data_IF_877731007746
#
_entry.id   IF_877731007746
#
_cell.length_a   1.000
_cell.length_b   1.000
_cell.length_c   1.000
_cell.angle_alpha   90.00
_cell.angle_beta   90.00
_cell.angle_gamma   90.00
#
_symmetry.space_group_name_H-M   'P 1'
#
loop_
_entity.id
_entity.type
_entity.pdbx_description
1 polymer ?
#
# COMPACT_ATOMS: atom_id res chain seq x y z
N UNK A 1 3.44 -22.23 -2.29
CA UNK A 1 4.93 -22.09 -1.37
C UNK A 1 5.41 -21.52 -2.49
N UNK A 2 5.44 -20.58 -2.26
CA UNK A 2 6.91 -19.75 -3.22
C UNK A 2 8.08 -20.11 -2.92
N UNK A 3 8.93 -20.30 -3.78
CA UNK A 3 10.78 -20.08 -3.14
C UNK A 3 11.15 -19.36 -2.36
N UNK A 4 10.57 -17.82 -2.60
CA UNK A 4 10.77 -16.67 -2.05
C UNK A 4 10.14 -16.16 -0.61
N UNK A 5 8.99 -17.24 -0.12
CA UNK A 5 8.06 -17.14 0.81
C UNK A 5 9.20 -16.70 2.08
N UNK A 6 10.35 -17.06 2.32
CA UNK A 6 11.28 -17.68 3.83
C UNK A 6 11.81 -15.67 3.54
N UNK A 7 12.07 -14.91 2.62
CA UNK A 7 12.71 -14.03 2.36
C UNK A 7 11.66 -12.72 2.62
N UNK A 8 10.38 -12.87 1.73
CA UNK A 8 9.53 -12.19 1.49
C UNK A 8 8.66 -11.99 2.92
N UNK A 9 8.53 -12.84 4.22
CA UNK A 9 8.49 -12.96 5.47
C UNK A 9 9.06 -11.67 6.38
N UNK A 10 10.06 -11.29 6.23
CA UNK A 10 10.41 -9.70 6.50
C UNK A 10 10.30 -9.04 6.28
N UNK A 11 9.27 -8.75 5.06
CA UNK A 11 9.03 -7.77 4.52
C UNK A 11 7.81 -7.15 4.39
N UNK A 12 7.19 -7.95 5.15
CA UNK A 12 5.47 -8.20 5.27
C UNK A 12 5.33 -7.74 6.13
N UNK A 13 4.40 -6.55 5.89
CA UNK A 13 3.36 -5.36 7.10
C UNK A 13 2.10 -6.33 7.39
N UNK A 14 2.29 -6.65 8.24
CA UNK A 14 0.63 -6.83 9.28
C UNK A 14 -0.16 -5.87 9.70
N UNK A 15 -0.11 -4.48 9.18
CA UNK A 15 -0.71 -3.40 10.14
C UNK A 15 -1.57 -3.00 9.12
N UNK A 16 -1.78 -3.52 7.96
CA UNK A 16 -2.93 -3.19 6.34
C UNK A 16 -3.96 -3.81 6.58
N UNK A 17 -5.05 -2.89 6.79
CA UNK A 17 -6.54 -3.15 7.00
C UNK A 17 -7.05 -4.23 5.56
N UNK A 18 -7.80 -4.73 6.12
CA UNK A 18 -8.34 -5.41 4.66
C UNK A 18 -9.01 -4.50 3.77
N UNK A 19 -8.95 -4.49 2.70
CA UNK A 19 -9.68 -3.38 1.31
C UNK A 19 -9.72 -3.94 -0.06
N UNK A 20 -11.00 -3.89 -0.63
CA UNK A 20 -11.30 -4.35 -1.95
C UNK A 20 -11.53 -3.27 -2.92
N UNK A 21 -11.45 -3.27 -4.22
CA UNK A 21 -11.55 -2.65 -4.99
C UNK A 21 -13.33 -2.00 -5.05
N UNK A 22 -13.44 -0.54 -5.32
CA UNK A 22 -14.64 0.03 -4.64
C UNK A 22 -14.35 0.32 -3.36
N UNK A 23 -13.75 0.16 -2.87
CA UNK A 23 -13.87 0.84 -1.34
C UNK A 23 -13.09 2.45 -1.29
N UNK A 24 -13.39 3.37 -0.48
CA UNK A 24 -13.01 4.42 -0.35
C UNK A 24 -11.93 4.74 0.68
N UNK A 25 -11.08 5.01 0.42
CA UNK A 25 -9.89 5.23 1.15
C UNK A 25 -9.14 6.21 1.69
N UNK A 26 -8.96 6.91 2.81
CA UNK A 26 -7.35 7.74 3.07
C UNK A 26 -6.41 7.62 3.75
N UNK A 27 -5.38 7.87 2.25
CA UNK A 27 -4.04 7.23 2.67
C UNK A 27 -3.47 8.12 2.68
N UNK A 28 -2.53 7.80 3.89
CA UNK A 28 -1.46 8.87 4.37
C UNK A 28 0.07 8.54 3.78
N UNK A 29 0.23 9.95 2.72
CA UNK A 29 1.70 9.74 2.03
C UNK A 29 2.81 10.29 2.80
N UNK A 30 3.83 9.50 3.17
CA UNK A 30 5.40 10.36 3.56
C UNK A 30 5.57 10.59 2.25
N UNK A 31 5.75 11.85 2.08
CA UNK A 31 6.58 12.81 1.25
C UNK A 31 7.71 13.81 1.53
N UNK A 32 9.02 12.97 1.43
CA UNK A 32 10.39 13.90 2.00
C UNK A 32 11.00 14.62 0.65
N UNK A 33 11.00 16.23 0.97
CA UNK A 33 11.81 16.78 -0.24
C UNK A 33 12.69 17.68 0.13
N UNK A 34 13.58 16.63 -0.32
CA UNK A 34 15.31 17.66 0.78
C UNK A 34 15.33 17.22 2.63
N UNK A 35 15.66 18.13 2.78
CA UNK A 35 15.26 17.90 4.24
C UNK A 35 14.06 18.14 5.16
N UNK A 36 12.93 18.03 4.60
CA UNK A 36 11.80 18.35 4.88
C UNK A 36 11.19 17.06 4.46
N UNK A 37 10.14 16.48 5.51
CA UNK A 37 9.06 15.85 5.20
C UNK A 37 7.85 15.96 6.13
N UNK A 38 6.53 15.64 4.86
CA UNK A 38 5.34 16.13 5.38
C UNK A 38 4.54 15.08 4.90
N UNK A 39 3.70 14.35 5.92
CA UNK A 39 2.29 14.07 5.75
C UNK A 39 1.16 14.05 5.09
N UNK A 40 1.47 13.67 3.64
CA UNK A 40 0.25 14.21 2.67
C UNK A 40 -0.74 12.75 2.97
N UNK A 41 -2.25 13.56 2.87
CA UNK A 41 -3.57 12.71 2.38
C UNK A 41 -3.61 13.08 1.36
N UNK A 42 -3.85 11.47 0.80
CA UNK A 42 -4.89 11.28 -0.63
C UNK A 42 -5.65 10.71 -0.16
N UNK A 43 -6.82 11.12 -0.53
CA UNK A 43 -8.22 10.19 -0.39
C UNK A 43 -8.76 9.94 -1.96
N UNK A 44 -9.68 8.67 -2.01
CA UNK A 44 -9.93 8.71 -3.39
C UNK A 44 -10.57 6.75 -3.49
N UNK A 45 -11.08 6.47 -4.23
CA UNK A 45 -11.41 5.26 -4.75
C UNK A 45 -10.55 3.99 -5.21
N UNK A 46 -10.24 3.33 -4.62
CA UNK A 46 -9.63 1.78 -4.75
C UNK A 46 -10.41 1.57 -6.31
N UNK A 47 -9.21 1.49 -7.19
CA UNK A 47 -10.05 0.90 -9.03
C UNK A 47 -9.68 -0.66 -8.60
N UNK A 48 -8.21 -0.90 -8.57
CA UNK A 48 -7.94 -2.12 -8.34
C UNK A 48 -6.68 -2.77 -7.22
N UNK A 49 -6.41 -3.46 -7.28
CA UNK A 49 -5.33 -4.55 -6.39
C UNK A 49 -4.96 -5.69 -7.07
N UNK A 50 -3.55 -5.29 -7.02
CA UNK A 50 -2.95 -6.58 -7.95
C UNK A 50 -1.81 -7.22 -7.69
N UNK A 51 -1.34 -8.58 -7.31
CA UNK A 51 -0.03 -9.60 -7.01
C UNK A 51 -0.57 -9.62 -5.58
N UNK A 52 0.14 -10.18 -5.20
CA UNK A 52 0.23 -11.13 -3.66
C UNK A 52 1.55 -10.91 -2.82
N UNK A 53 0.94 -10.86 -1.51
CA UNK A 53 3.07 -10.57 -0.69
C UNK A 53 3.32 -9.34 -0.68
N UNK A 54 4.66 -9.29 -0.37
CA UNK A 54 5.49 -8.13 -0.58
C UNK A 54 5.29 -7.32 -2.09
N UNK A 55 5.02 -8.15 -3.05
CA UNK A 55 4.74 -7.16 -4.24
C UNK A 55 3.22 -6.96 -4.61
N UNK A 56 2.83 -7.16 -4.03
CA UNK A 56 1.31 -6.76 -4.12
C UNK A 56 1.16 -4.91 -3.78
N UNK A 57 0.11 -4.37 -5.06
CA UNK A 57 -0.32 -3.33 -5.29
C UNK A 57 -1.36 -2.88 -5.28
N UNK A 58 -1.58 -1.86 -5.09
CA UNK A 58 -3.20 -0.80 -5.43
C UNK A 58 -2.82 0.34 -5.78
N UNK A 59 -3.56 0.47 -7.07
CA UNK A 59 -4.35 2.25 -7.41
C UNK A 59 -5.95 2.56 -6.85
N UNK A 60 -5.77 4.05 -6.84
CA UNK A 60 -6.44 4.52 -5.69
C UNK A 60 -6.58 6.10 -7.06
N UNK A 61 -7.63 6.40 -7.50
CA UNK A 61 -8.39 7.58 -8.05
C UNK A 61 -9.33 8.63 -7.27
N UNK A 62 -8.56 9.75 -7.48
CA UNK A 62 -9.07 10.66 -6.68
C UNK A 62 -10.08 10.98 -7.74
#
# INVERSE_FOLDING_TARGET
MNILDAVDAASLRKDIPQFRAGDELKIHVRVIEGSKSRLQVFQGIVMRRQGDGVRETFTVRK
#
